data_IF_082648092911
#
_entry.id   IF_082648092911
#
_cell.length_a   1.000
_cell.length_b   1.000
_cell.length_c   1.000
_cell.angle_alpha   90.00
_cell.angle_beta   90.00
_cell.angle_gamma   90.00
#
_symmetry.space_group_name_H-M   'P 1'
#
loop_
_entity.id
_entity.type
_entity.pdbx_description
1 polymer ?
#
# COMPACT_ATOMS: atom_id res chain seq x y z
N UNK A 1 20.18 8.26 0.92
CA UNK A 1 19.70 7.85 -0.48
C UNK A 1 18.59 7.55 -0.42
N UNK A 2 17.65 8.63 -1.35
CA UNK A 2 16.31 8.31 -1.10
C UNK A 2 15.66 6.91 -1.35
N UNK A 3 14.88 6.72 -0.52
CA UNK A 3 13.93 5.62 -0.97
C UNK A 3 12.22 6.31 -0.93
N UNK A 4 11.67 4.98 -1.90
CA UNK A 4 10.12 5.24 -2.48
C UNK A 4 9.46 3.90 -2.44
N UNK A 5 8.73 3.90 -1.37
CA UNK A 5 7.78 2.57 -1.24
C UNK A 5 6.84 2.83 -2.10
N UNK A 6 6.23 1.71 -3.07
CA UNK A 6 5.76 1.86 -4.16
C UNK A 6 4.56 0.60 -3.55
N UNK A 7 3.26 0.93 -3.35
CA UNK A 7 2.54 -0.18 -3.20
C UNK A 7 1.20 0.36 -4.60
N UNK A 8 0.92 -0.65 -5.38
CA UNK A 8 -0.04 -0.45 -6.65
C UNK A 8 -0.90 -1.45 -6.04
N UNK A 9 -1.90 -1.14 -6.86
CA UNK A 9 -3.51 -2.22 -6.89
C UNK A 9 -3.85 -2.56 -5.87
N UNK A 10 -4.11 -1.65 -4.64
CA UNK A 10 -4.09 -1.89 -3.51
C UNK A 10 -5.56 -2.40 -3.62
N UNK A 11 -6.74 -1.90 -4.29
CA UNK A 11 -8.13 -2.52 -4.26
C UNK A 11 -9.01 -2.96 -3.01
N UNK A 12 -8.58 -1.38 -2.00
CA UNK A 12 -9.95 -1.52 -0.72
C UNK A 12 -11.23 -2.06 -1.36
N UNK A 13 -11.60 -2.87 -0.97
CA UNK A 13 -12.76 -3.64 -0.79
C UNK A 13 -12.59 -5.26 -1.32
N UNK A 14 -12.10 -5.33 -1.84
CA UNK A 14 -11.06 -7.18 -1.86
C UNK A 14 -10.11 -7.45 -1.20
N UNK A 15 -9.12 -6.26 -0.75
CA UNK A 15 -7.74 -6.30 0.11
C UNK A 15 -8.08 -8.06 0.70
N UNK A 16 -6.83 -8.39 1.17
CA UNK A 16 -6.91 -9.72 2.56
C UNK A 16 -6.60 -8.53 3.49
N UNK A 17 -7.65 -8.50 4.32
CA UNK A 17 -7.44 -7.87 5.59
C UNK A 17 -6.25 -8.17 6.57
N UNK A 18 -5.51 -9.42 6.74
CA UNK A 18 -4.12 -9.57 7.44
C UNK A 18 -3.25 -9.19 6.47
N UNK A 19 -3.12 -8.42 5.64
CA UNK A 19 -2.13 -7.36 4.89
C UNK A 19 -1.73 -6.53 4.98
N UNK A 20 -3.28 -5.55 5.55
CA UNK A 20 -3.38 -4.28 5.87
C UNK A 20 -2.33 -3.68 6.84
N UNK A 21 -2.46 -3.94 8.25
CA UNK A 21 -1.56 -3.72 9.06
C UNK A 21 0.23 -4.32 8.67
N UNK A 22 0.56 -5.40 8.42
CA UNK A 22 1.83 -5.71 8.05
C UNK A 22 2.23 -4.67 7.36
N UNK A 23 1.56 -3.99 5.70
CA UNK A 23 2.06 -3.25 5.23
C UNK A 23 2.41 -1.78 5.78
N UNK A 24 1.50 -1.52 6.59
CA UNK A 24 2.02 -0.24 7.41
C UNK A 24 2.92 -0.16 7.97
N UNK A 25 2.85 -1.33 8.74
CA UNK A 25 3.96 -1.32 9.75
C UNK A 25 5.56 -1.85 9.00
N UNK A 26 5.47 -2.40 7.67
CA UNK A 26 6.53 -2.41 6.78
C UNK A 26 6.97 -1.00 6.38
N UNK A 27 5.67 0.09 6.46
CA UNK A 27 5.88 1.15 5.54
C UNK A 27 6.67 2.11 6.60
N UNK A 28 6.48 1.94 7.99
CA UNK A 28 6.78 2.70 9.29
C UNK A 28 8.47 2.40 9.34
N UNK A 29 8.66 0.93 9.28
CA UNK A 29 10.16 0.48 9.34
C UNK A 29 11.25 0.80 8.02
N UNK A 30 10.47 1.24 7.28
CA UNK A 30 11.18 1.33 6.03
C UNK A 30 11.87 2.79 6.23
N UNK A 31 10.84 3.56 6.47
CA UNK A 31 11.09 5.05 6.44
C UNK A 31 11.24 5.71 5.12
N UNK A 32 10.33 5.68 4.51
CA UNK A 32 10.33 5.96 2.83
C UNK A 32 10.35 7.71 2.99
N UNK A 33 10.96 7.99 1.63
CA UNK A 33 11.14 9.57 2.19
C UNK A 33 9.77 10.01 1.14
N UNK A 34 9.20 8.89 0.37
CA UNK A 34 8.18 9.14 -0.69
C UNK A 34 7.14 7.93 -0.48
N UNK A 35 5.80 7.58 -0.50
CA UNK A 35 5.30 6.62 -0.59
C UNK A 35 4.56 7.13 -1.60
N UNK A 36 4.51 5.92 -2.66
CA UNK A 36 3.17 6.03 -3.72
C UNK A 36 2.44 4.99 -3.93
N UNK A 37 1.02 5.77 -3.99
CA UNK A 37 0.28 4.43 -4.46
C UNK A 37 -0.16 4.78 -5.41
N UNK A 38 -0.09 3.56 -6.54
CA UNK A 38 -0.64 3.23 -8.00
C UNK A 38 -1.91 2.29 -8.22
N UNK A 39 -2.58 2.28 -9.51
CA UNK A 39 -3.25 1.64 -9.73
C UNK A 39 -4.86 1.54 -8.66
N UNK A 40 -5.76 0.53 -9.03
CA UNK A 40 -6.89 0.81 -8.63
C UNK A 40 -6.62 0.81 -7.06
N UNK A 41 -7.20 2.26 -6.77
CA UNK A 41 -7.03 2.06 -5.32
C UNK A 41 -8.43 1.34 -4.25
N UNK A 42 -9.58 1.81 -4.86
CA UNK A 42 -10.65 0.72 -4.47
C UNK A 42 -11.19 -0.35 -5.84
N UNK A 43 -11.59 -1.22 -4.91
CA UNK A 43 -12.36 -1.94 -6.44
C UNK A 43 -13.77 -1.74 -5.62
N UNK A 44 -14.84 -1.39 -6.11
CA UNK A 44 -16.04 -1.28 -6.95
C UNK A 44 -17.07 -1.55 -7.61
N UNK A 45 -16.30 -2.68 -8.87
CA UNK A 45 -17.09 -3.31 -9.60
C UNK A 45 -17.51 -4.60 -8.85
N UNK A 46 -18.75 -4.69 -8.95
CA UNK A 46 -19.22 -5.88 -8.42
C UNK A 46 -19.74 -6.71 -9.87
#
# INVERSE_FOLDING_TARGET
>A
MTRILHLSDVHFGAVDPRLVEPSIQLAHDLRPDITVISGDFTQRAR
#
